data_IF_771740803396
#
_entry.id   IF_771740803396
#
_cell.length_a   1.000
_cell.length_b   1.000
_cell.length_c   1.000
_cell.angle_alpha   90.00
_cell.angle_beta   90.00
_cell.angle_gamma   90.00
#
_symmetry.space_group_name_H-M   'P 1'
#
loop_
_entity.id
_entity.type
_entity.pdbx_description
1 polymer ?
#
# COMPACT_ATOMS: atom_id res chain seq x y z
N UNK A 1 -8.81 -21.70 -8.89
CA UNK A 1 -9.53 -19.97 -8.58
C UNK A 1 -9.54 -19.91 -6.81
N UNK A 2 -8.88 -18.59 -6.14
CA UNK A 2 -8.81 -18.38 -5.17
C UNK A 2 -10.52 -17.97 -5.02
N UNK A 3 -11.00 -18.66 -3.49
CA UNK A 3 -12.36 -18.17 -3.16
C UNK A 3 -12.29 -16.68 -1.83
N UNK A 4 -13.21 -16.50 -1.62
CA UNK A 4 -13.40 -15.45 -0.79
C UNK A 4 -13.41 -16.01 0.80
N UNK A 5 -13.76 -16.70 1.32
CA UNK A 5 -13.17 -17.66 2.31
C UNK A 5 -11.56 -17.92 2.59
N UNK A 6 -10.49 -17.68 1.50
CA UNK A 6 -9.70 -17.65 1.57
C UNK A 6 -8.58 -16.23 2.76
N UNK A 7 -9.44 -15.15 2.64
CA UNK A 7 -9.40 -13.73 3.15
C UNK A 7 -9.34 -14.11 4.77
N UNK A 8 -10.15 -14.89 5.26
CA UNK A 8 -10.50 -15.16 6.82
C UNK A 8 -9.07 -15.89 7.02
N UNK A 9 -8.32 -16.74 6.29
CA UNK A 9 -7.32 -17.57 6.81
C UNK A 9 -5.96 -16.77 7.33
N UNK A 10 -5.46 -17.42 8.59
CA UNK A 10 -4.37 -16.44 8.96
C UNK A 10 -3.08 -16.50 8.27
N UNK A 11 -2.65 -15.21 8.41
CA UNK A 11 -1.54 -14.81 7.55
C UNK A 11 -0.74 -14.84 8.52
N UNK A 12 0.38 -15.17 8.52
CA UNK A 12 1.97 -15.03 9.88
C UNK A 12 2.91 -14.51 9.23
N UNK A 13 3.31 -13.14 9.12
CA UNK A 13 4.87 -12.84 9.22
C UNK A 13 5.94 -13.21 9.80
N UNK A 14 6.94 -13.60 9.39
CA UNK A 14 8.05 -14.36 10.55
C UNK A 14 9.03 -13.83 9.20
N UNK A 15 10.20 -14.50 10.33
CA UNK A 15 11.65 -14.14 9.88
C UNK A 15 12.04 -16.24 10.50
N UNK A 16 12.02 -17.15 9.84
CA UNK A 16 11.96 -18.79 10.00
C UNK A 16 11.22 -18.90 11.06
N UNK A 17 12.10 -19.33 11.97
CA UNK A 17 11.00 -19.35 13.48
C UNK A 17 10.42 -18.21 14.20
N UNK A 18 11.27 -17.07 13.97
CA UNK A 18 10.94 -16.08 14.53
C UNK A 18 9.27 -15.11 13.62
N UNK A 19 8.27 -15.29 14.48
CA UNK A 19 6.81 -15.10 13.73
C UNK A 19 6.64 -13.49 14.89
N UNK A 20 6.54 -12.68 14.02
CA UNK A 20 6.49 -11.00 13.88
C UNK A 20 4.32 -10.67 13.79
N UNK A 21 4.28 -11.12 13.15
CA UNK A 21 2.70 -11.07 12.83
C UNK A 21 1.78 -12.41 12.82
N UNK A 22 0.48 -12.39 13.27
CA UNK A 22 -0.66 -13.15 12.91
C UNK A 22 -1.57 -12.47 12.94
N UNK A 23 -2.21 -12.52 11.70
CA UNK A 23 -3.10 -11.88 11.45
C UNK A 23 -4.43 -12.46 10.17
N UNK A 24 -5.62 -11.94 9.83
CA UNK A 24 -6.19 -12.54 8.73
C UNK A 24 -5.48 -12.07 7.19
N UNK A 25 -5.33 -13.11 6.23
CA UNK A 25 -4.76 -12.50 5.17
C UNK A 25 -5.47 -11.24 4.19
N UNK A 26 -7.05 -11.08 4.90
CA UNK A 26 -7.72 -9.77 4.53
C UNK A 26 -7.07 -8.61 5.09
N UNK A 27 -6.58 -8.22 6.51
CA UNK A 27 -6.23 -7.23 7.28
C UNK A 27 -4.91 -7.30 6.85
N UNK A 28 -3.66 -8.49 6.65
CA UNK A 28 -2.74 -7.91 5.90
C UNK A 28 -2.44 -7.19 4.84
N UNK A 29 -3.19 -7.60 3.52
CA UNK A 29 -3.70 -7.06 2.33
C UNK A 29 -4.02 -5.36 2.82
N UNK A 30 -5.08 -5.66 3.25
CA UNK A 30 -5.09 -3.57 4.13
C UNK A 30 -4.17 -3.33 4.73
N UNK A 31 -3.19 -3.79 5.11
CA UNK A 31 -2.16 -2.95 5.87
C UNK A 31 -1.34 -2.72 4.69
N UNK A 32 -0.85 -3.96 4.00
CA UNK A 32 0.20 -3.65 2.98
C UNK A 32 -0.01 -2.25 1.54
N UNK A 33 -1.31 -2.70 1.62
CA UNK A 33 -2.18 -1.69 0.87
C UNK A 33 -2.04 -0.30 1.54
N UNK A 34 -2.56 -0.01 2.63
CA UNK A 34 -2.11 1.21 3.39
C UNK A 34 -0.94 1.65 3.58
N UNK A 35 0.61 0.34 3.23
CA UNK A 35 1.69 1.15 3.88
C UNK A 35 1.86 2.23 2.59
N UNK A 36 1.91 1.41 1.32
CA UNK A 36 2.07 1.78 -0.10
C UNK A 36 1.53 2.81 -0.76
N UNK A 37 0.35 2.97 -0.14
CA UNK A 37 -0.57 4.66 0.13
C UNK A 37 0.11 5.82 0.86
N UNK A 38 0.87 5.63 2.03
CA UNK A 38 1.09 6.05 2.57
C UNK A 38 2.84 6.61 2.58
N UNK A 39 3.46 5.45 1.66
CA UNK A 39 5.01 5.89 1.68
C UNK A 39 4.78 6.79 -0.11
N UNK A 40 3.77 6.26 -0.58
CA UNK A 40 3.14 6.68 -2.03
C UNK A 40 3.25 8.90 -1.87
N UNK A 41 2.33 8.89 -0.84
CA UNK A 41 1.97 10.26 -0.33
C UNK A 41 3.55 10.87 0.17
N UNK A 42 4.46 10.12 1.27
CA UNK A 42 5.15 10.74 1.11
C UNK A 42 6.54 10.62 0.21
N UNK A 43 6.47 10.14 -0.86
CA UNK A 43 7.45 10.22 -2.15
C UNK A 43 6.77 11.43 -2.70
N UNK A 44 5.69 11.72 -3.46
CA UNK A 44 5.03 12.62 -3.17
C UNK A 44 5.60 14.04 -2.69
N UNK A 45 5.62 14.28 -1.41
CA UNK A 45 6.06 15.45 -0.91
C UNK A 45 7.99 15.79 -1.06
N UNK A 46 8.15 15.37 -1.49
CA UNK A 46 9.51 14.83 -2.13
C UNK A 46 9.69 15.42 -3.65
N UNK A 47 8.89 14.97 -4.19
CA UNK A 47 8.62 15.22 -5.64
C UNK A 47 8.19 16.80 -5.43
N UNK A 48 7.29 16.95 -4.90
CA UNK A 48 7.20 18.49 -4.61
C UNK A 48 8.13 19.90 -4.18
N UNK A 49 9.23 19.01 -3.24
CA UNK A 49 10.55 19.73 -2.35
C UNK A 49 11.23 19.89 -3.91
N UNK A 50 11.41 18.95 -4.73
CA UNK A 50 12.48 19.24 -5.60
C UNK A 50 11.72 19.30 -6.73
N UNK A 51 10.68 20.16 -6.86
CA UNK A 51 10.28 20.70 -8.08
C UNK A 51 9.86 19.79 -9.17
N UNK A 52 9.59 18.66 -8.82
CA UNK A 52 9.34 17.41 -9.80
C UNK A 52 7.81 17.42 -10.25
N UNK A 53 7.37 17.17 -11.02
CA UNK A 53 5.51 17.07 -11.65
C UNK A 53 5.18 15.60 -10.67
N UNK A 54 4.29 16.11 -9.93
CA UNK A 54 3.62 14.68 -9.35
C UNK A 54 2.88 14.12 -10.24
N UNK A 55 2.69 12.86 -10.22
CA UNK A 55 1.81 11.73 -11.04
C UNK A 55 0.36 11.89 -10.35
N UNK A 56 -0.61 11.86 -11.45
CA UNK A 56 -1.82 11.50 -11.05
C UNK A 56 -1.93 10.28 -9.74
N UNK A 57 -2.53 10.27 -8.91
CA UNK A 57 -3.07 8.52 -7.84
C UNK A 57 -4.14 7.97 -7.82
N UNK A 58 -4.99 9.24 -7.31
CA UNK A 58 -6.27 8.23 -7.91
C UNK A 58 -7.42 9.06 -8.85
N UNK A 59 -6.83 9.65 -9.55
CA UNK A 59 -7.49 10.73 -10.43
C UNK A 59 -5.93 11.79 -10.38
N UNK A 60 -5.95 13.23 -11.48
CA UNK A 60 -5.62 13.84 -11.68
C UNK A 60 -5.01 14.73 -10.67
N UNK A 61 -3.48 14.69 -10.61
CA UNK A 61 -2.46 15.76 -9.81
C UNK A 61 -2.82 17.63 -10.16
N UNK A 62 -2.46 17.92 -9.36
CA UNK A 62 -2.20 19.67 -9.45
C UNK A 62 -1.40 20.08 -10.81
N UNK A 63 -0.62 19.13 -11.19
CA UNK A 63 0.78 19.07 -11.68
C UNK A 63 0.53 18.11 -13.60
N UNK A 64 -0.53 17.52 -13.46
CA UNK A 64 -1.38 16.98 -14.50
C UNK A 64 -2.83 16.42 -14.51
N UNK A 65 -3.47 17.23 -14.69
CA UNK A 65 -4.86 17.49 -15.24
C UNK A 65 -5.65 16.30 -15.85
N UNK A 66 -5.24 15.87 -16.96
CA UNK A 66 -5.73 14.96 -17.70
C UNK A 66 -6.64 13.21 -17.22
N UNK A 67 -7.46 13.70 -17.25
CA UNK A 67 -8.48 11.85 -17.36
C UNK A 67 -8.43 10.99 -17.90
#
# INVERSE_FOLDING_TARGET
AAKEETMDETWVLRNGADIYSKTSKADFIRITLSQMIHHRAQLGVYLRLLDVPIPGSYGPSADDQSF
#
